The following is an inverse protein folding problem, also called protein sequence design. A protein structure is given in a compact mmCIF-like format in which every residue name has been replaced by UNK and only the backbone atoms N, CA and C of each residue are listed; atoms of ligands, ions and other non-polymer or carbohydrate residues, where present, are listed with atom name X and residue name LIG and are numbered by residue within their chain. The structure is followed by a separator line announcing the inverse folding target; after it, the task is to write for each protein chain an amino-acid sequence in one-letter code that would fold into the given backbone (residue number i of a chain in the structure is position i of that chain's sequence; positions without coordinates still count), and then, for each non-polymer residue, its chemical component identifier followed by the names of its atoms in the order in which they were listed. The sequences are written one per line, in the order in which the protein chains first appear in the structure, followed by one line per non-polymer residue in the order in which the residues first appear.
data_IF_559386313398
#
_entry.id   IF_559386313398
#
_cell.length_a   1.000
_cell.length_b   1.000
_cell.length_c   1.000
_cell.angle_alpha   90.00
_cell.angle_beta   90.00
_cell.angle_gamma   90.00
#
_symmetry.space_group_name_H-M   'P 1'
#
loop_
_entity.id
_entity.type
_entity.pdbx_description
1 polymer ?
#
# COMPACT_ATOMS: atom_id res chain seq x y z
N UNK A 1 2.31 -19.96 24.64
CA UNK A 1 1.77 -20.76 23.68
C UNK A 1 0.54 -21.07 23.15
N UNK A 2 -0.73 -20.76 24.17
CA UNK A 2 -1.92 -20.90 23.73
C UNK A 2 -2.15 -19.53 22.88
N UNK A 3 -2.30 -18.46 23.78
CA UNK A 3 -2.65 -17.22 23.09
C UNK A 3 -1.73 -17.02 21.84
N UNK A 4 -0.66 -17.25 21.62
CA UNK A 4 0.07 -17.36 20.03
C UNK A 4 -1.01 -18.04 18.97
N UNK A 5 -1.14 -19.17 19.22
CA UNK A 5 -2.12 -19.65 18.51
C UNK A 5 -3.91 -19.35 18.39
N UNK A 6 -4.19 -18.64 19.23
CA UNK A 6 -5.57 -18.11 19.43
C UNK A 6 -5.23 -16.87 17.92
N UNK A 7 -4.05 -15.70 18.35
CA UNK A 7 -3.97 -14.36 17.31
C UNK A 7 -3.77 -14.90 16.36
N UNK A 8 -2.75 -16.39 16.01
CA UNK A 8 -2.55 -16.78 14.54
C UNK A 8 -4.12 -17.28 14.09
N UNK A 9 -4.98 -17.65 14.94
CA UNK A 9 -6.61 -18.20 14.00
C UNK A 9 -7.34 -16.45 14.10
N UNK A 10 -7.26 -15.84 14.64
CA UNK A 10 -8.03 -14.54 14.53
C UNK A 10 -7.34 -13.84 12.92
N UNK A 11 -6.25 -14.30 12.90
CA UNK A 11 -5.84 -13.05 11.93
C UNK A 11 -5.72 -13.77 10.66
N UNK A 12 -6.26 -14.49 10.43
CA UNK A 12 -6.32 -15.37 9.35
C UNK A 12 -7.95 -15.95 8.75
N UNK A 13 -8.73 -15.07 9.83
CA UNK A 13 -9.88 -15.00 9.06
C UNK A 13 -10.74 -14.24 8.21
N UNK A 14 -10.45 -14.53 6.88
CA UNK A 14 -11.31 -13.37 5.93
C UNK A 14 -12.85 -13.30 6.41
N UNK A 15 -12.89 -11.92 6.05
CA UNK A 15 -14.51 -11.66 6.20
C UNK A 15 -13.88 -9.63 5.15
N UNK A 16 -15.45 -9.48 5.20
CA UNK A 16 -15.73 -8.38 4.33
C UNK A 16 -15.13 -6.89 5.02
N UNK A 17 -14.62 -6.45 4.08
CA UNK A 17 -13.76 -4.87 4.61
C UNK A 17 -14.22 -3.78 3.96
N UNK A 18 -14.54 -2.80 4.88
CA UNK A 18 -14.93 -1.36 3.98
C UNK A 18 -13.47 -0.47 3.52
N UNK A 19 -13.19 -1.13 2.60
CA UNK A 19 -11.80 -0.82 2.18
C UNK A 19 -11.86 1.06 1.99
N UNK A 20 -12.30 1.29 1.63
CA UNK A 20 -12.40 3.30 1.35
C UNK A 20 -12.19 3.52 2.82
N UNK A 21 -13.18 3.05 3.93
CA UNK A 21 -12.95 3.49 5.30
C UNK A 21 -11.62 3.13 6.08
N UNK A 22 -10.94 1.47 5.32
CA UNK A 22 -9.74 1.62 5.72
C UNK A 22 -8.92 2.50 5.78
N UNK A 23 -9.23 3.33 4.60
CA UNK A 23 -8.16 3.91 3.96
C UNK A 23 -7.65 5.57 4.33
N UNK A 24 -9.10 5.81 4.27
CA UNK A 24 -9.42 7.15 4.82
C UNK A 24 -8.89 6.97 6.17
N UNK A 25 -9.33 5.85 7.91
CA UNK A 25 -8.28 5.97 8.41
C UNK A 25 -7.10 5.49 8.59
N UNK A 26 -6.54 4.72 7.90
CA UNK A 26 -5.03 4.90 7.95
C UNK A 26 -4.41 6.12 7.79
N UNK A 27 -4.85 6.87 6.56
CA UNK A 27 -4.37 7.84 6.22
C UNK A 27 -4.39 9.34 7.27
N UNK A 28 -5.36 9.25 7.89
CA UNK A 28 -5.75 9.77 9.13
C UNK A 28 -4.33 9.55 10.56
N UNK A 29 -4.08 8.41 10.11
CA UNK A 29 -3.36 7.92 11.50
C UNK A 29 -1.85 8.42 11.13
N UNK A 30 -1.32 8.15 9.84
CA UNK A 30 -0.38 8.65 9.20
C UNK A 30 0.00 10.27 8.94
N UNK A 31 -1.06 11.08 9.07
CA UNK A 31 -1.13 12.41 8.78
C UNK A 31 0.55 12.98 9.53
N UNK A 32 0.57 12.31 10.90
CA UNK A 32 1.39 13.23 11.03
C UNK A 32 2.88 13.38 10.64
N UNK A 33 3.38 11.84 10.12
CA UNK A 33 3.90 11.37 9.43
C UNK A 33 4.45 12.68 7.95
N UNK A 34 3.47 12.77 7.03
CA UNK A 34 3.28 13.76 5.99
C UNK A 34 3.77 15.05 6.43
N UNK A 35 3.05 15.44 7.25
CA UNK A 35 2.74 16.58 7.85
C UNK A 35 4.24 17.34 8.46
N UNK A 36 5.08 16.27 9.07
CA UNK A 36 6.57 16.70 9.64
C UNK A 36 7.77 16.45 8.12
N UNK A 37 7.13 16.29 7.14
CA UNK A 37 8.04 16.36 5.85
C UNK A 37 7.50 17.21 5.11
N UNK A 38 6.34 18.03 5.26
CA UNK A 38 5.39 19.44 5.03
C UNK A 38 4.78 18.70 3.61
N UNK A 39 4.20 17.18 3.43
CA UNK A 39 3.89 16.37 2.20
C UNK A 39 2.03 16.83 2.44
N UNK A 40 1.68 16.75 1.53
CA UNK A 40 0.65 17.04 1.62
C UNK A 40 -0.36 15.44 0.64
N UNK A 41 -1.78 14.74 1.41
CA UNK A 41 -2.62 13.62 1.05
C UNK A 41 -3.36 14.58 -0.27
N UNK A 42 -3.67 13.73 -1.04
CA UNK A 42 -4.80 13.91 -1.87
C UNK A 42 -5.60 12.31 -1.53
N UNK A 43 -6.90 12.28 -1.39
CA UNK A 43 -7.77 11.07 -1.89
C UNK A 43 -8.64 10.95 -2.39
N UNK A 44 -8.56 10.12 -3.55
CA UNK A 44 -9.36 10.19 -4.66
C UNK A 44 -10.23 8.89 -4.54
N UNK A 45 -11.70 9.15 -4.18
CA UNK A 45 -12.50 7.46 -4.11
C UNK A 45 -14.21 8.01 -4.24
N UNK A 46 -14.65 6.94 -5.17
CA UNK A 46 -16.24 7.40 -6.01
C UNK A 46 -16.66 7.14 -4.79
N UNK A 47 -16.85 5.83 -4.24
CA UNK A 47 -17.93 5.07 -3.34
C UNK A 47 -17.15 4.14 -2.17
N UNK A 48 -17.99 3.47 -1.05
CA UNK A 48 -17.57 2.65 -0.25
C UNK A 48 -17.53 1.36 -1.12
N UNK A 49 -15.90 0.83 -1.03
CA UNK A 49 -15.80 -0.02 -1.45
C UNK A 49 -15.07 -1.14 -0.36
N UNK A 50 -16.21 -3.27 -0.63
CA UNK A 50 -15.96 -4.07 0.10
C UNK A 50 -14.99 -4.54 -0.52
N UNK A 51 -14.11 -5.29 -0.01
CA UNK A 51 -13.37 -6.67 -0.01
C UNK A 51 -13.27 -7.43 1.06
N UNK A 52 -13.39 -9.08 0.62
CA UNK A 52 -13.22 -9.99 1.68
C UNK A 52 -11.67 -9.78 1.24
N UNK A 53 -11.28 -10.20 2.94
CA UNK A 53 -9.87 -9.45 3.42
C UNK A 53 -9.96 -10.49 5.06
N UNK A 54 -8.35 -9.75 5.39
CA UNK A 54 -8.02 -10.28 6.73
C UNK A 54 -7.35 -8.63 6.93
N UNK A 55 -8.48 -8.10 7.88
CA UNK A 55 -8.41 -6.62 7.73
C UNK A 55 -6.61 -6.38 8.26
N UNK A 56 -6.37 -7.32 9.61
CA UNK A 56 -5.10 -6.66 10.03
C UNK A 56 -4.13 -6.96 8.70
N UNK A 57 -3.89 -7.69 8.14
CA UNK A 57 -3.26 -7.51 6.77
C UNK A 57 -3.35 -6.24 5.68
N UNK A 58 -4.59 -5.83 5.67
CA UNK A 58 -4.66 -4.97 4.81
C UNK A 58 -4.24 -3.53 5.56
N UNK A 59 -4.25 -3.26 6.86
CA UNK A 59 -4.12 -2.34 7.82
C UNK A 59 -2.59 -2.17 7.09
N UNK A 60 -1.64 -3.27 7.40
CA UNK A 60 0.04 -3.89 7.33
C UNK A 60 0.38 -3.09 5.85
N UNK A 61 -0.28 -3.81 4.46
CA UNK A 61 -0.56 -3.32 3.70
C UNK A 61 -0.31 -1.66 3.23
N UNK A 62 -1.96 -1.12 3.52
CA UNK A 62 -1.79 0.28 3.32
C UNK A 62 -0.67 1.07 3.91
N UNK A 63 -0.49 0.64 5.52
CA UNK A 63 0.17 1.69 5.83
C UNK A 63 1.89 1.23 5.37
N UNK A 64 2.11 0.68 5.09
CA UNK A 64 3.52 0.23 4.14
C UNK A 64 3.76 0.85 2.66
N UNK A 65 2.69 1.15 2.27
CA UNK A 65 2.54 1.66 1.33
C UNK A 65 2.37 3.16 1.20
N UNK A 66 1.77 3.59 2.10
CA UNK A 66 1.54 5.10 2.46
C UNK A 66 3.23 5.53 3.47
N UNK A 67 3.98 4.54 4.49
CA UNK A 67 5.11 4.98 4.52
C UNK A 67 6.04 4.82 3.81
N UNK A 68 6.34 4.04 2.63
CA UNK A 68 7.12 4.47 1.79
C UNK A 68 6.98 5.07 0.86
N UNK A 69 5.73 5.96 0.84
CA UNK A 69 5.31 6.87 -0.21
C UNK A 69 6.36 8.34 0.28
N UNK A 70 5.39 8.50 1.82
CA UNK A 70 6.17 10.03 2.38
C UNK A 70 7.60 9.63 2.47
N UNK A 71 7.96 8.74 2.69
CA UNK A 71 9.46 8.57 3.24
C UNK A 71 10.26 8.90 1.71
N UNK A 72 10.19 8.63 0.71
CA UNK A 72 10.46 9.09 -0.29
C UNK A 72 10.31 9.79 -1.13
N UNK A 73 9.09 11.00 -1.20
CA UNK A 73 8.64 12.05 -1.10
C UNK A 73 9.94 12.71 -0.69
N UNK A 74 9.48 13.98 -2.02
CA UNK A 74 10.42 15.30 -1.46
C UNK A 74 10.10 16.02 -0.51
N UNK A 75 10.27 16.48 0.29
CA UNK A 75 9.92 17.35 1.67
C UNK A 75 8.96 18.48 0.49
N UNK A 76 8.07 18.95 1.16
CA UNK A 76 6.69 19.55 0.80
C UNK A 76 5.75 19.23 -0.94
N UNK A 77 6.57 17.37 -0.92
CA UNK A 77 5.62 17.04 -2.47
C UNK A 77 4.32 16.56 -2.16
N UNK A 78 3.98 15.76 -2.95
CA UNK A 78 2.14 14.99 -2.70
C UNK A 78 2.20 14.05 -2.96
N UNK A 79 1.33 13.11 -2.20
CA UNK A 79 0.91 11.50 -2.29
C UNK A 79 -0.43 11.70 -2.64
N UNK A 80 -0.93 10.85 -3.86
CA UNK A 80 -2.13 11.15 -4.02
C UNK A 80 -2.42 9.31 -3.73
N UNK A 81 -3.47 8.96 -3.23
CA UNK A 81 -4.02 7.67 -3.01
C UNK A 81 -5.21 7.45 -4.14
N UNK A 82 -5.70 7.00 -4.55
CA UNK A 82 -6.75 6.58 -5.69
C UNK A 82 -7.39 5.41 -5.37
N UNK A 83 -8.83 5.09 -5.14
CA UNK A 83 -9.59 3.94 -4.69
C UNK A 83 -10.33 3.70 -5.55
N UNK A 84 -10.46 2.72 -6.85
CA UNK A 84 -11.84 2.34 -7.51
C UNK A 84 -12.39 1.11 -8.04
N UNK A 85 -13.20 0.92 -8.48
CA UNK A 85 -13.54 0.32 -8.70
C UNK A 85 -13.52 -0.55 -10.39
N UNK A 86 -13.14 -1.35 -10.56
CA UNK A 86 -12.59 -1.38 -12.00
C UNK A 86 -12.96 -3.26 -12.22
N UNK A 87 -13.77 -3.27 -13.54
CA UNK A 87 -14.55 -4.61 -13.71
C UNK A 87 -14.95 -5.45 -11.73
N UNK A 88 -14.49 -6.66 -11.92
CA UNK A 88 -14.39 -7.93 -11.25
C UNK A 88 -12.99 -7.29 -9.57
N UNK A 89 -12.66 -6.00 -9.81
CA UNK A 89 -11.75 -5.67 -8.77
C UNK A 89 -11.61 -4.40 -8.25
N UNK A 90 -11.29 -4.59 -7.46
CA UNK A 90 -10.71 -2.94 -6.56
C UNK A 90 -9.00 -2.82 -6.79
N UNK A 91 -9.44 -1.04 -7.28
CA UNK A 91 -7.43 -0.73 -7.72
C UNK A 91 -7.30 -0.07 -6.62
N UNK A 92 -6.30 -0.10 -5.73
CA UNK A 92 -5.61 0.71 -4.85
C UNK A 92 -4.37 1.53 -5.48
N UNK A 93 -4.54 2.64 -5.58
CA UNK A 93 -3.11 3.28 -6.40
C UNK A 93 -2.55 4.43 -5.39
N UNK A 94 -1.19 4.29 -4.78
CA UNK A 94 -0.61 5.40 -4.50
C UNK A 94 0.62 5.62 -5.25
N UNK A 95 0.52 7.37 -5.43
CA UNK A 95 1.80 7.73 -6.02
C UNK A 95 2.36 9.02 -5.47
N UNK A 96 3.70 8.87 -5.37
CA UNK A 96 4.26 9.54 -5.06
C UNK A 96 5.52 10.60 -5.83
N UNK A 97 5.95 11.62 -5.72
CA UNK A 97 6.82 12.73 -6.70
C UNK A 97 8.73 12.19 -6.32
N UNK A 98 8.59 11.05 -5.86
CA UNK A 98 10.37 10.66 -5.34
C UNK A 98 10.73 10.10 -6.77
N UNK A 99 12.15 9.84 -6.62
CA UNK A 99 12.60 9.25 -7.54
C UNK A 99 12.16 8.38 -8.35
N UNK A 100 11.18 7.31 -7.99
CA UNK A 100 10.93 6.25 -8.27
C UNK A 100 12.20 4.67 -8.22
N UNK A 101 11.57 4.35 -9.02
CA UNK A 101 12.58 2.61 -9.02
C UNK A 101 12.77 2.41 -10.75
N UNK A 102 13.80 2.68 -11.42
CA UNK A 102 14.45 2.06 -11.94
C UNK A 102 13.81 0.84 -12.78
N UNK A 103 13.69 0.38 -14.26
CA UNK A 103 12.65 -0.65 -14.55
C UNK A 103 13.28 -2.30 -14.32
N UNK A 104 14.38 -1.78 -14.34
CA UNK A 104 15.51 -2.84 -14.34
C UNK A 104 15.66 -3.39 -12.37
N UNK A 105 14.85 -2.63 -11.63
CA UNK A 105 15.30 -2.95 -10.15
C UNK A 105 13.24 -3.54 -9.68
N UNK A 106 12.40 -3.29 -10.48
CA UNK A 106 10.99 -3.28 -10.13
C UNK A 106 10.59 -4.60 -9.31
N UNK A 107 11.30 -5.62 -10.52
CA UNK A 107 10.76 -6.79 -9.61
C UNK A 107 11.81 -7.13 -8.53
N UNK A 108 13.14 -6.67 -7.96
CA UNK A 108 13.51 -7.04 -7.11
C UNK A 108 13.21 -5.91 -5.97
N UNK A 109 13.11 -4.89 -5.99
CA UNK A 109 12.60 -4.19 -4.48
C UNK A 109 11.15 -4.84 -3.85
N UNK A 110 10.79 -5.95 -4.35
CA UNK A 110 10.05 -7.03 -3.59
C UNK A 110 10.72 -8.12 -2.45
N UNK A 111 11.83 -8.17 -3.12
CA UNK A 111 12.84 -8.53 -2.41
C UNK A 111 12.75 -8.70 -1.09
N UNK A 112 13.07 -9.18 -0.16
CA UNK A 112 13.17 -9.05 1.72
C UNK A 112 14.16 -8.49 1.78
N UNK A 113 14.50 -6.98 2.42
CA UNK A 113 15.49 -6.52 2.95
C UNK A 113 16.75 -6.07 1.44
N UNK A 114 15.85 -5.91 0.12
CA UNK A 114 16.59 -5.39 -0.78
C UNK A 114 16.48 -3.70 -0.76
N UNK A 115 17.29 -3.45 -1.04
CA UNK A 115 17.40 -1.43 -0.94
C UNK A 115 17.98 -1.15 -2.24
N UNK A 116 17.55 -0.48 -2.97
CA UNK A 116 18.33 0.84 -3.91
C UNK A 116 19.36 0.63 -3.75
N UNK A 117 20.90 0.61 -4.40
CA UNK A 117 21.96 1.08 -3.56
C UNK A 117 22.03 2.85 -3.48
N UNK A 118 21.12 3.48 -4.26
CA UNK A 118 21.47 4.80 -5.00
C UNK A 118 20.52 5.22 -3.74
N UNK A 119 19.61 4.66 -3.50
CA UNK A 119 18.90 5.20 -1.90
C UNK A 119 19.43 5.81 -0.81
N UNK A 120 19.12 7.01 -0.31
CA UNK A 120 19.72 7.61 0.87
C UNK A 120 18.96 7.27 2.05
N UNK A 121 18.05 7.24 1.92
CA UNK A 121 17.04 6.80 2.91
C UNK A 121 17.20 6.04 3.90
N UNK A 122 17.10 5.74 5.56
CA UNK A 122 17.17 4.35 5.84
C UNK A 122 15.48 3.56 6.04
N UNK A 123 16.10 2.50 6.03
CA UNK A 123 15.25 1.73 6.17
C UNK A 123 14.94 0.34 5.91
N UNK A 124 14.41 -0.73 6.23
CA UNK A 124 14.70 -2.12 6.65
C UNK A 124 14.48 -2.85 5.33
N UNK A 125 14.32 -2.18 4.23
CA UNK A 125 13.94 -3.22 2.87
C UNK A 125 12.63 -4.53 2.94
N UNK A 126 11.90 -3.98 3.79
CA UNK A 126 10.78 -5.13 4.34
C UNK A 126 9.28 -4.35 3.41
N UNK A 127 9.18 -3.33 3.66
CA UNK A 127 7.86 -2.77 3.24
C UNK A 127 7.49 -2.91 1.92
N UNK A 128 7.70 -3.29 0.62
CA UNK A 128 7.42 -3.64 -0.59
C UNK A 128 7.14 -5.06 -0.25
N UNK A 129 8.08 -5.99 0.46
CA UNK A 129 8.15 -7.05 0.27
C UNK A 129 6.93 -7.71 1.08
N UNK A 130 5.88 -6.49 2.78
CA UNK A 130 5.09 -6.92 2.89
C UNK A 130 4.14 -6.89 1.98
N UNK A 131 3.97 -5.62 1.24
CA UNK A 131 2.88 -5.42 0.36
C UNK A 131 2.62 -6.38 -0.66
N UNK A 132 3.50 -7.08 -1.11
CA UNK A 132 3.66 -8.22 -1.86
C UNK A 132 3.11 -9.22 -1.77
N UNK A 133 3.52 -9.92 -0.17
CA UNK A 133 3.23 -11.13 0.38
C UNK A 133 1.46 -11.04 0.84
N UNK A 134 1.33 -9.71 1.35
CA UNK A 134 -0.61 -9.55 1.54
C UNK A 134 -1.04 -9.63 0.36
N UNK A 135 -0.68 -9.30 -0.97
CA UNK A 135 -1.61 -8.60 -1.56
C UNK A 135 -1.76 -10.13 -2.32
N UNK A 136 -0.57 -11.05 -2.64
CA UNK A 136 -0.76 -12.96 -2.41
C UNK A 136 -1.68 -13.41 -2.11
N UNK A 137 -1.51 -13.49 -0.53
CA UNK A 137 -2.74 -13.87 0.35
C UNK A 137 -4.14 -13.14 -0.13
N UNK A 138 -4.25 -12.31 -0.47
CA UNK A 138 -5.83 -11.74 -1.25
C UNK A 138 -5.99 -12.05 -2.60
N UNK A 139 -5.31 -13.08 -3.29
CA UNK A 139 -5.40 -12.97 -4.47
C UNK A 139 -5.50 -11.97 -5.79
N UNK A 140 -4.70 -10.80 -5.41
CA UNK A 140 -4.06 -9.79 -5.91
C UNK A 140 -3.12 -9.94 -6.89
N UNK A 141 -2.91 -8.45 -7.24
CA UNK A 141 -1.56 -8.11 -7.88
C UNK A 141 -1.32 -7.34 -7.48
N UNK A 142 0.15 -6.75 -7.45
CA UNK A 142 0.79 -5.46 -7.65
C UNK A 142 1.66 -5.18 -8.69
N UNK A 143 1.80 -3.96 -9.06
CA UNK A 143 2.65 -3.78 -10.38
C UNK A 143 3.18 -2.37 -9.37
N UNK A 144 4.28 -2.18 -10.06
CA UNK A 144 4.89 -0.82 -10.12
C UNK A 144 5.13 -0.10 -10.91
N UNK A 145 4.86 1.38 -11.66
CA UNK A 145 5.26 2.09 -12.61
C UNK A 145 5.77 3.55 -12.08
N UNK A 146 5.77 4.40 -13.16
CA UNK A 146 6.36 5.78 -13.28
C UNK A 146 4.94 6.81 -12.60
N UNK A 147 4.67 7.59 -11.63
CA UNK A 147 3.48 8.32 -11.13
C UNK A 147 3.66 9.48 -12.56
N UNK A 148 2.92 10.29 -12.26
CA UNK A 148 2.73 11.42 -13.19
C UNK A 148 3.35 12.31 -13.44
N UNK A 149 3.95 12.75 -12.07
CA UNK A 149 5.31 13.63 -11.59
C UNK A 149 6.87 12.61 -11.94
N UNK A 150 6.73 11.71 -12.20
CA UNK A 150 8.19 10.89 -12.27
C UNK A 150 8.63 10.31 -10.96
N UNK A 151 7.57 10.21 -10.49
CA UNK A 151 7.91 9.23 -9.13
C UNK A 151 7.59 7.64 -9.25
N UNK A 152 6.90 7.31 -8.12
CA UNK A 152 6.49 5.93 -8.09
C UNK A 152 5.04 5.58 -8.02
N UNK A 153 4.54 5.11 -8.65
CA UNK A 153 3.35 4.47 -8.53
C UNK A 153 3.22 3.20 -8.05
N UNK A 154 2.48 3.00 -7.15
CA UNK A 154 1.94 1.39 -6.84
C UNK A 154 0.88 1.15 -6.93
N UNK A 155 0.59 0.00 -7.80
CA UNK A 155 -0.89 -0.52 -8.17
C UNK A 155 -1.12 -1.62 -7.57
N UNK A 156 -2.21 -2.09 -6.81
CA UNK A 156 -2.77 -2.95 -5.81
C UNK A 156 -4.04 -3.39 -6.63
N UNK A 157 -4.21 -4.42 -7.27
CA UNK A 157 -5.93 -4.88 -7.40
C UNK A 157 -6.28 -5.97 -6.70
N UNK A 158 -7.26 -6.07 -6.29
CA UNK A 158 -7.43 -7.05 -5.03
C UNK A 158 -9.20 -7.38 -5.95
N UNK A 159 -9.15 -8.72 -6.29
CA UNK A 159 -10.43 -9.23 -6.65
C UNK A 159 -11.59 -8.40 -5.57
N UNK A 160 -12.70 -8.68 -6.36
CA UNK A 160 -14.03 -7.98 -5.63
C UNK A 160 -15.19 -8.85 -5.36
N UNK A 161 -15.33 -9.47 -4.57
CA UNK A 161 -16.22 -10.90 -4.47
C UNK A 161 -17.59 -10.17 -4.73
N UNK A 162 -17.77 -8.86 -4.45
CA UNK A 162 -19.80 -8.65 -4.91
C UNK A 162 -19.89 -8.81 -6.34
N UNK A 163 -18.45 -9.32 -7.33
CA UNK A 163 -18.30 -9.03 -9.29
C UNK A 163 -18.26 -10.96 -9.37
N UNK A 164 -18.14 -11.33 -8.23
CA UNK A 164 -17.66 -12.65 -8.85
C UNK A 164 -19.28 -13.94 -9.06
#
# INVERSE_FOLDING_TARGET
LLMMHSEAHISTVMSPVPLTTLIQERMAALEPLASGRRIEFEFIADDEIHITGIRERLVSLIDNLIENAVKYSPEGGRIEVQLQSRDKSAQLRVSDAGPGIPVELRERVFDRFFRDPNQTQSGSGLGLAIVKAVTQQHNGRVNLSTSAEGGLMVTVDFPNPAFA
#
